data_IF_324641648217
#
_entry.id   IF_324641648217
#
_cell.length_a   1.000
_cell.length_b   1.000
_cell.length_c   1.000
_cell.angle_alpha   90.00
_cell.angle_beta   90.00
_cell.angle_gamma   90.00
#
_symmetry.space_group_name_H-M   'P 1'
#
loop_
_entity.id
_entity.type
_entity.pdbx_description
1 polymer ?
#
# COMPACT_ATOMS: atom_id res chain seq x y z
N UNK A 1 59.75 8.61 -37.67
CA UNK A 1 58.21 9.22 -38.21
C UNK A 1 56.87 8.37 -37.09
N UNK A 2 56.89 7.58 -37.10
CA UNK A 2 55.93 6.57 -36.65
C UNK A 2 55.85 6.16 -34.69
N UNK A 3 57.07 6.78 -34.35
CA UNK A 3 56.82 6.66 -32.99
C UNK A 3 56.50 8.21 -32.54
N UNK A 4 56.41 8.93 -33.01
CA UNK A 4 55.80 10.45 -32.79
C UNK A 4 54.29 10.35 -32.90
N UNK A 5 53.89 9.69 -33.71
CA UNK A 5 52.46 9.25 -34.11
C UNK A 5 51.73 8.34 -32.92
N UNK A 6 52.19 7.33 -32.38
CA UNK A 6 51.82 7.07 -31.19
C UNK A 6 52.00 7.54 -29.96
N UNK A 7 53.31 8.50 -29.88
CA UNK A 7 52.88 9.58 -28.66
C UNK A 7 51.98 10.59 -28.70
N UNK A 8 51.29 10.68 -29.57
CA UNK A 8 50.51 11.89 -29.60
C UNK A 8 49.14 11.08 -29.32
N UNK A 9 49.07 9.65 -29.93
CA UNK A 9 47.75 9.12 -29.75
C UNK A 9 47.32 9.15 -28.06
N UNK A 10 48.58 8.53 -27.51
CA UNK A 10 48.60 8.10 -26.16
C UNK A 10 48.41 9.22 -25.28
N UNK A 11 48.89 10.55 -25.03
CA UNK A 11 48.59 11.69 -24.53
C UNK A 11 47.30 12.30 -24.99
N UNK A 12 46.38 12.21 -26.46
CA UNK A 12 44.95 12.07 -26.48
C UNK A 12 43.96 11.49 -25.64
N UNK A 13 44.26 10.25 -25.72
CA UNK A 13 43.72 9.42 -24.99
C UNK A 13 44.08 9.24 -23.61
N UNK A 14 45.20 9.82 -22.77
CA UNK A 14 44.70 10.21 -21.47
C UNK A 14 44.19 11.73 -21.39
N UNK A 15 44.45 12.46 -21.89
CA UNK A 15 43.28 13.78 -21.69
C UNK A 15 42.01 13.51 -21.70
N UNK A 16 41.57 12.64 -22.80
CA UNK A 16 40.46 12.41 -22.83
C UNK A 16 39.37 11.61 -21.68
N UNK A 17 40.64 10.86 -21.05
CA UNK A 17 40.15 9.82 -19.80
C UNK A 17 40.29 10.85 -18.32
N UNK A 18 40.26 12.03 -18.06
CA UNK A 18 40.03 13.23 -17.49
C UNK A 18 39.09 13.97 -17.32
N UNK A 19 38.53 13.83 -18.37
CA UNK A 19 37.10 14.53 -18.79
C UNK A 19 36.35 13.96 -17.17
N UNK A 20 36.28 13.94 -16.22
CA UNK A 20 35.61 13.44 -15.30
C UNK A 20 34.17 14.14 -15.02
N UNK A 21 33.16 14.11 -15.90
CA UNK A 21 32.14 14.33 -15.83
C UNK A 21 31.38 14.55 -14.51
N UNK A 22 31.84 15.73 -13.67
CA UNK A 22 31.50 15.59 -12.36
C UNK A 22 29.21 15.68 -12.86
N UNK A 23 28.83 14.35 -12.73
CA UNK A 23 27.69 14.11 -12.73
C UNK A 23 27.12 15.12 -11.08
N UNK A 24 26.64 16.10 -11.69
CA UNK A 24 25.80 16.93 -10.78
C UNK A 24 25.16 16.18 -9.56
N UNK A 25 25.51 15.75 -8.55
CA UNK A 25 25.28 15.30 -7.65
C UNK A 25 24.13 15.95 -7.05
N UNK A 26 22.72 15.61 -7.43
CA UNK A 26 21.72 15.94 -6.81
C UNK A 26 21.50 16.45 -5.11
N UNK A 27 21.12 17.40 -5.43
CA UNK A 27 21.43 18.54 -4.19
C UNK A 27 20.23 18.15 -3.83
N UNK A 28 20.05 17.65 -2.21
CA UNK A 28 18.72 17.41 -1.68
C UNK A 28 17.78 18.51 -1.18
N UNK A 29 17.42 18.52 -1.56
CA UNK A 29 16.12 19.85 -1.58
C UNK A 29 15.73 20.06 0.25
N UNK A 30 15.25 18.64 0.43
CA UNK A 30 14.26 18.18 2.12
C UNK A 30 13.28 19.49 1.89
N UNK A 31 12.46 19.62 1.02
CA UNK A 31 11.46 20.84 0.87
C UNK A 31 10.64 20.69 2.33
N UNK A 32 9.72 19.33 1.98
CA UNK A 32 8.74 18.52 2.56
C UNK A 32 9.22 18.72 4.19
N UNK A 33 10.54 18.19 4.40
CA UNK A 33 11.25 18.34 5.80
C UNK A 33 11.11 19.56 6.68
N UNK A 34 11.58 20.69 5.64
CA UNK A 34 12.13 21.86 6.36
C UNK A 34 10.64 22.78 5.57
N UNK A 35 9.57 22.51 5.43
CA UNK A 35 8.40 23.20 5.13
C UNK A 35 7.37 23.04 6.85
N UNK A 36 8.08 21.33 6.96
CA UNK A 36 6.98 21.12 8.31
C UNK A 36 7.65 20.71 9.51
N UNK A 37 7.98 21.25 10.05
CA UNK A 37 8.61 20.60 11.52
C UNK A 37 7.29 19.67 12.30
N UNK A 38 7.70 19.05 13.39
CA UNK A 38 7.08 18.23 14.19
C UNK A 38 5.71 19.32 14.98
N UNK A 39 6.34 20.88 14.94
CA UNK A 39 5.47 21.20 15.66
C UNK A 39 4.52 22.06 14.75
N UNK A 40 4.73 22.32 13.65
CA UNK A 40 3.92 22.45 12.91
C UNK A 40 3.11 21.55 11.73
N UNK A 41 3.53 19.92 12.19
CA UNK A 41 2.30 19.20 11.29
C UNK A 41 1.40 18.81 12.44
N UNK A 42 1.98 19.24 13.78
CA UNK A 42 0.90 18.62 15.15
C UNK A 42 -0.31 19.90 15.34
N UNK A 43 0.02 21.01 14.91
CA UNK A 43 -0.88 22.16 14.48
C UNK A 43 -2.22 21.82 13.31
N UNK A 44 -1.38 21.36 12.20
CA UNK A 44 -1.90 21.52 10.85
C UNK A 44 -2.95 19.88 10.82
N UNK A 45 -2.33 19.10 11.09
CA UNK A 45 -2.75 17.62 10.57
C UNK A 45 -4.57 17.55 11.26
N UNK A 46 -5.41 17.37 10.52
CA UNK A 46 -6.50 17.57 10.94
C UNK A 46 -6.69 15.90 11.54
N UNK A 47 -7.68 15.78 12.82
CA UNK A 47 -7.45 14.30 13.05
C UNK A 47 -9.27 13.99 12.86
N UNK A 48 -9.29 12.56 13.43
CA UNK A 48 -10.67 12.19 13.68
C UNK A 48 -11.30 11.89 12.10
N UNK A 49 -10.74 11.92 10.95
CA UNK A 49 -11.02 11.66 9.68
C UNK A 49 -11.52 12.71 9.12
N UNK A 50 -11.63 13.96 9.88
CA UNK A 50 -12.38 14.74 8.90
C UNK A 50 -11.81 15.81 7.82
N UNK A 51 -10.99 15.31 7.19
CA UNK A 51 -10.04 15.76 6.03
C UNK A 51 -10.52 14.67 4.49
N UNK A 52 -11.71 13.22 5.25
CA UNK A 52 -12.05 12.62 3.78
C UNK A 52 -13.19 13.48 2.89
N UNK A 53 -12.84 13.81 2.00
CA UNK A 53 -13.87 14.58 0.97
C UNK A 53 -14.83 13.99 0.91
N UNK A 54 -15.69 12.51 0.86
CA UNK A 54 -16.06 11.88 0.76
C UNK A 54 -17.47 12.08 1.69
N UNK A 55 -18.98 11.52 0.93
CA UNK A 55 -20.01 11.68 1.99
C UNK A 55 -20.24 10.51 2.83
N UNK A 56 -20.85 10.26 4.13
CA UNK A 56 -21.04 9.38 5.01
C UNK A 56 -21.72 8.45 3.95
N UNK A 57 -21.54 7.59 4.99
CA UNK A 57 -22.15 6.18 4.02
C UNK A 57 -23.93 6.48 4.23
N UNK A 58 -24.60 7.18 4.46
CA UNK A 58 -26.03 7.25 4.66
C UNK A 58 -26.23 8.70 4.32
N UNK A 59 -25.51 9.54 2.93
CA UNK A 59 -25.86 10.75 2.67
C UNK A 59 -25.84 10.20 1.19
N UNK A 60 -26.93 9.72 0.72
CA UNK A 60 -27.30 9.02 -0.45
C UNK A 60 -27.26 10.33 -1.90
N UNK A 61 -28.04 11.62 -1.11
CA UNK A 61 -28.19 12.26 -2.33
C UNK A 61 -26.31 12.56 -2.77
N UNK A 62 -25.66 13.08 -1.75
CA UNK A 62 -24.04 13.38 -2.06
C UNK A 62 -23.69 12.08 -2.48
N UNK A 63 -24.02 10.75 -2.11
CA UNK A 63 -23.11 9.94 -3.14
C UNK A 63 -23.86 9.29 -4.54
N UNK A 64 -24.77 9.77 -5.33
CA UNK A 64 -25.71 9.90 -6.24
C UNK A 64 -25.02 10.79 -6.89
N UNK A 65 -25.32 12.28 -6.45
CA UNK A 65 -24.17 13.29 -7.32
C UNK A 65 -22.86 12.94 -7.44
N UNK A 66 -22.05 12.12 -6.94
CA UNK A 66 -20.79 11.58 -6.88
C UNK A 66 -20.58 10.57 -7.70
N UNK A 67 -21.47 9.43 -7.48
CA UNK A 67 -21.56 8.14 -8.74
C UNK A 67 -21.76 8.92 -10.03
N UNK A 68 -22.57 9.58 -9.81
CA UNK A 68 -23.07 10.63 -11.38
C UNK A 68 -23.77 9.02 -12.77
N UNK A 69 -23.07 9.49 -13.88
CA UNK A 69 -23.13 8.09 -14.64
C UNK A 69 -22.54 6.62 -14.43
N UNK A 70 -21.44 6.87 -13.41
CA UNK A 70 -20.81 5.48 -13.11
C UNK A 70 -21.52 4.47 -12.38
N UNK A 71 -22.87 5.36 -11.46
CA UNK A 71 -23.78 4.77 -10.64
C UNK A 71 -23.96 3.09 -10.76
N UNK A 72 -24.29 3.43 -12.39
CA UNK A 72 -25.32 2.03 -12.79
C UNK A 72 -24.50 0.47 -13.47
N UNK A 73 -23.02 1.07 -13.22
CA UNK A 73 -21.96 0.36 -13.67
C UNK A 73 -21.66 -0.17 -12.69
N UNK A 74 -21.41 0.21 -11.56
CA UNK A 74 -20.70 0.18 -10.12
C UNK A 74 -21.62 -0.79 -9.23
N UNK A 75 -22.79 -0.67 -9.45
CA UNK A 75 -24.00 -1.49 -8.93
C UNK A 75 -23.98 -2.73 -9.76
N UNK A 76 -24.03 -2.69 -11.05
CA UNK A 76 -23.74 -4.29 -11.87
C UNK A 76 -22.73 -5.03 -11.66
N UNK A 77 -21.85 -4.24 -11.54
CA UNK A 77 -20.07 -4.74 -11.36
C UNK A 77 -20.16 -5.58 -9.81
N UNK A 78 -21.03 -5.22 -8.76
CA UNK A 78 -21.01 -5.91 -7.45
C UNK A 78 -22.00 -7.02 -7.41
N UNK A 79 -23.29 -6.89 -8.11
CA UNK A 79 -24.51 -7.86 -8.93
C UNK A 79 -23.49 -9.26 -9.06
N UNK A 80 -22.45 -8.79 -10.28
CA UNK A 80 -22.17 -10.24 -10.41
C UNK A 80 -20.82 -10.75 -9.48
N UNK A 81 -20.83 -10.13 -8.09
CA UNK A 81 -20.45 -10.70 -7.20
C UNK A 81 -21.02 -11.12 -5.92
N UNK A 82 -22.48 -11.10 -5.71
CA UNK A 82 -23.22 -11.30 -4.44
C UNK A 82 -22.92 -12.83 -4.31
N UNK A 83 -22.52 -13.96 -5.31
CA UNK A 83 -22.81 -15.21 -5.18
C UNK A 83 -21.00 -15.94 -5.07
N UNK A 84 -20.07 -14.53 -5.10
CA UNK A 84 -19.09 -14.74 -4.97
C UNK A 84 -18.56 -15.73 -4.04
N UNK A 85 -17.20 -16.41 -4.58
CA UNK A 85 -16.88 -17.59 -3.72
C UNK A 85 -15.20 -17.26 -3.57
N UNK A 86 -15.17 -16.87 -2.41
CA UNK A 86 -13.70 -15.82 -1.85
C UNK A 86 -12.70 -17.45 -1.97
N UNK A 87 -11.60 -16.96 -2.58
CA UNK A 87 -10.50 -17.63 -2.63
C UNK A 87 -9.63 -17.86 -1.69
N UNK A 88 -9.28 -19.15 -1.41
CA UNK A 88 -8.23 -19.66 -0.24
C UNK A 88 -7.13 -20.05 -0.81
N UNK A 89 -5.66 -19.11 -0.66
CA UNK A 89 -4.26 -18.77 -0.82
C UNK A 89 -3.82 -20.01 0.10
N UNK A 90 -3.24 -21.27 -0.22
CA UNK A 90 -2.96 -22.10 0.50
C UNK A 90 -1.09 -21.70 0.28
N UNK A 91 -0.40 -22.31 1.62
CA UNK A 91 1.04 -22.19 1.74
C UNK A 91 1.72 -22.50 0.08
N UNK A 92 0.98 -23.76 -0.65
CA UNK A 92 2.15 -24.43 -1.79
C UNK A 92 2.30 -23.12 -2.66
N UNK A 93 0.76 -22.61 -2.76
CA UNK A 93 0.62 -21.30 -4.09
C UNK A 93 1.56 -20.18 -3.42
N UNK A 94 2.09 -19.95 -2.48
CA UNK A 94 3.35 -19.07 -2.11
C UNK A 94 4.67 -19.45 -2.23
N UNK A 95 4.53 -21.05 -2.24
CA UNK A 95 5.93 -21.69 -2.21
C UNK A 95 6.14 -22.36 -3.29
N UNK A 96 5.16 -22.05 -4.53
CA UNK A 96 5.64 -22.17 -5.68
C UNK A 96 6.21 -21.13 -6.55
N UNK A 97 6.43 -20.22 -6.42
CA UNK A 97 7.64 -19.07 -6.56
C UNK A 97 9.02 -19.23 -6.38
N UNK A 98 9.47 -20.05 -5.14
CA UNK A 98 10.66 -20.71 -4.77
C UNK A 98 10.55 -22.09 -5.80
N UNK A 99 9.52 -22.62 -6.38
CA UNK A 99 9.70 -23.93 -7.00
C UNK A 99 10.27 -23.41 -8.22
N UNK A 100 9.23 -23.07 -8.83
CA UNK A 100 9.22 -22.23 -10.39
C UNK A 100 9.27 -20.80 -10.74
N UNK A 101 9.47 -19.84 -10.33
CA UNK A 101 9.58 -18.58 -10.39
C UNK A 101 7.76 -18.10 -10.01
N UNK A 102 7.04 -19.23 -10.76
CA UNK A 102 5.89 -18.75 -10.89
C UNK A 102 5.08 -17.84 -9.85
N UNK A 103 4.85 -16.72 -9.83
CA UNK A 103 4.23 -15.76 -8.50
C UNK A 103 2.73 -15.56 -8.94
N UNK A 104 2.25 -16.04 -10.68
CA UNK A 104 0.83 -15.95 -10.48
C UNK A 104 -0.14 -17.02 -9.74
N UNK A 105 0.67 -18.11 -9.56
CA UNK A 105 -0.21 -19.53 -8.58
C UNK A 105 -0.85 -18.39 -7.70
N UNK A 106 -0.13 -17.68 -7.06
CA UNK A 106 -0.74 -16.86 -5.57
C UNK A 106 -1.42 -15.34 -6.21
N UNK A 107 -0.94 -14.90 -6.63
CA UNK A 107 -1.49 -13.41 -7.56
C UNK A 107 -2.80 -13.61 -7.54
N UNK A 108 -3.24 -14.65 -8.68
CA UNK A 108 -4.22 -14.55 -9.10
C UNK A 108 -5.63 -14.49 -8.26
N UNK A 109 -5.55 -15.74 -7.68
CA UNK A 109 -6.49 -15.75 -6.27
C UNK A 109 -6.70 -14.49 -5.25
N UNK A 110 -5.15 -13.93 -4.82
CA UNK A 110 -5.24 -12.45 -4.30
C UNK A 110 -5.42 -11.36 -4.79
N UNK A 111 -5.61 -11.11 -6.12
CA UNK A 111 -5.84 -10.19 -7.18
C UNK A 111 -7.34 -9.97 -7.40
N UNK A 112 -7.47 -11.53 -7.35
CA UNK A 112 -9.46 -11.66 -7.72
C UNK A 112 -10.33 -10.75 -6.56
N UNK A 113 -9.47 -11.75 -5.63
CA UNK A 113 -10.60 -11.36 -4.12
C UNK A 113 -10.22 -9.84 -3.77
N UNK A 114 -9.36 -9.13 -3.69
CA UNK A 114 -9.12 -7.75 -4.07
C UNK A 114 -9.76 -6.70 -4.70
N UNK A 115 -10.14 -7.43 -5.72
CA UNK A 115 -11.20 -6.60 -6.86
C UNK A 115 -12.82 -7.16 -6.69
N UNK A 116 -12.80 -8.40 -6.34
CA UNK A 116 -14.38 -8.47 -5.52
C UNK A 116 -14.22 -7.77 -4.28
N UNK A 117 -13.57 -7.44 -3.65
CA UNK A 117 -13.69 -6.34 -2.29
C UNK A 117 -14.15 -4.88 -2.59
N UNK A 118 -13.02 -4.26 -3.71
CA UNK A 118 -13.18 -3.10 -3.96
C UNK A 118 -14.71 -2.81 -4.88
N UNK A 119 -15.10 -3.62 -5.75
CA UNK A 119 -16.26 -3.98 -6.38
C UNK A 119 -17.25 -3.72 -5.62
N UNK A 120 -17.46 -4.39 -4.78
CA UNK A 120 -18.72 -4.59 -4.11
C UNK A 120 -18.86 -3.26 -2.72
N UNK A 121 -17.42 -3.25 -2.73
CA UNK A 121 -17.28 -1.65 -1.67
C UNK A 121 -18.35 -0.49 -2.15
N UNK A 122 -17.53 -0.73 -3.82
CA UNK A 122 -17.81 1.15 -4.68
C UNK A 122 -19.81 0.62 -5.03
N UNK A 123 -20.09 -0.82 -5.18
CA UNK A 123 -21.34 -0.72 -5.89
C UNK A 123 -22.53 -0.83 -4.45
N UNK A 124 -22.22 -1.10 -3.19
CA UNK A 124 -22.54 -0.81 -1.92
C UNK A 124 -22.63 0.86 -1.91
N UNK A 125 -21.37 1.48 -1.91
CA UNK A 125 -21.84 2.81 -1.90
C UNK A 125 -22.68 3.50 -2.92
N UNK A 126 -22.83 2.87 -4.07
CA UNK A 126 -23.09 3.66 -5.13
C UNK A 126 -24.59 3.73 -5.07
N UNK A 127 -25.41 2.28 -4.35
CA UNK A 127 -26.35 1.80 -4.14
C UNK A 127 -27.22 2.39 -2.49
N UNK A 128 -26.54 2.08 -1.67
CA UNK A 128 -26.68 1.87 -0.25
C UNK A 128 -27.81 1.33 0.40
N UNK A 129 -28.23 0.57 -0.36
CA UNK A 129 -29.28 -0.53 0.19
C UNK A 129 -28.94 -1.84 1.57
N UNK A 130 -27.52 -2.13 1.69
CA UNK A 130 -26.75 -3.00 2.12
C UNK A 130 -26.97 -4.33 1.54
N UNK A 131 -27.24 -4.63 0.90
CA UNK A 131 -27.36 -5.84 -0.15
C UNK A 131 -26.39 -6.74 -0.40
N UNK A 132 -24.84 -5.92 -0.35
CA UNK A 132 -23.80 -6.16 -0.85
C UNK A 132 -23.10 -6.12 0.64
N UNK A 133 -23.28 -5.97 2.08
CA UNK A 133 -23.03 -6.11 3.18
C UNK A 133 -22.47 -7.46 3.28
N UNK A 134 -23.33 -8.82 3.05
CA UNK A 134 -23.02 -10.11 3.59
C UNK A 134 -21.44 -10.25 2.66
N UNK A 135 -21.76 -9.83 1.39
CA UNK A 135 -20.53 -10.28 1.00
C UNK A 135 -19.21 -9.45 1.37
N UNK A 136 -19.27 -8.20 1.28
CA UNK A 136 -18.47 -7.49 2.34
C UNK A 136 -17.95 -7.74 3.18
N UNK A 137 -18.55 -7.92 4.28
CA UNK A 137 -18.28 -8.29 5.24
C UNK A 137 -17.52 -9.58 5.31
N UNK A 138 -17.81 -10.95 4.62
CA UNK A 138 -17.00 -12.21 4.35
C UNK A 138 -15.87 -11.94 3.33
N UNK A 139 -15.94 -10.70 2.89
CA UNK A 139 -14.39 -10.75 1.95
C UNK A 139 -13.49 -9.59 3.12
N UNK A 140 -14.28 -9.36 4.03
CA UNK A 140 -13.07 -8.16 5.11
C UNK A 140 -12.76 -9.35 5.77
N UNK A 141 -13.51 -10.31 6.44
CA UNK A 141 -13.25 -10.95 7.30
C UNK A 141 -12.42 -12.53 7.08
N UNK A 142 -12.55 -12.63 5.73
CA UNK A 142 -11.36 -13.51 5.41
C UNK A 142 -10.01 -12.99 4.68
N UNK A 143 -10.28 -11.63 4.45
CA UNK A 143 -8.58 -11.02 4.26
C UNK A 143 -8.27 -10.84 5.70
N UNK A 144 -8.99 -10.73 6.85
CA UNK A 144 -8.25 -10.74 8.21
C UNK A 144 -7.39 -11.94 8.58
N UNK A 145 -8.03 -12.91 8.01
CA UNK A 145 -7.35 -14.33 8.03
C UNK A 145 -6.02 -14.94 7.49
N UNK A 146 -5.86 -14.08 6.22
CA UNK A 146 -4.91 -14.39 5.45
C UNK A 146 -3.62 -14.26 6.66
N UNK A 147 -2.69 -15.16 6.48
CA UNK A 147 -1.33 -14.97 6.77
C UNK A 147 -0.44 -13.56 6.71
N UNK A 148 -0.23 -13.21 5.18
CA UNK A 148 0.34 -11.62 5.00
C UNK A 148 -0.73 -10.98 3.86
N UNK A 149 -0.21 -9.82 4.12
CA UNK A 149 -0.84 -9.52 2.29
C UNK A 149 0.13 -9.26 1.70
N UNK A 150 1.50 -9.52 1.46
CA UNK A 150 2.53 -9.63 0.96
C UNK A 150 2.66 -10.48 -0.34
N UNK A 151 3.23 -9.76 -1.06
CA UNK A 151 3.16 -10.96 -2.83
C UNK A 151 4.59 -11.84 -1.89
N UNK A 152 4.19 -13.20 -2.97
CA UNK A 152 5.30 -14.45 -2.31
C UNK A 152 6.38 -14.17 -3.18
N UNK A 153 6.68 -13.11 -4.68
CA UNK A 153 7.36 -12.18 -5.08
C UNK A 153 8.20 -11.81 -3.98
N UNK A 154 7.82 -10.94 -3.45
CA UNK A 154 8.52 -10.01 -2.35
C UNK A 154 8.24 -10.72 -1.13
N UNK A 155 8.08 -11.66 -0.59
CA UNK A 155 8.68 -12.43 0.55
C UNK A 155 9.97 -12.66 0.95
N UNK A 156 10.83 -13.03 0.12
CA UNK A 156 12.25 -12.88 -0.07
C UNK A 156 13.06 -12.05 0.87
N UNK A 157 12.51 -10.81 1.00
CA UNK A 157 13.13 -9.31 1.59
C UNK A 157 12.63 -10.12 2.91
N UNK A 158 11.81 -10.79 3.95
CA UNK A 158 11.85 -11.59 4.89
C UNK A 158 13.13 -11.77 5.12
N UNK A 159 14.05 -11.88 6.24
CA UNK A 159 15.24 -12.35 6.77
C UNK A 159 15.47 -13.46 6.55
N UNK A 160 14.51 -14.75 6.52
CA UNK A 160 14.19 -16.15 5.94
C UNK A 160 14.56 -16.08 4.81
N UNK A 161 14.72 -15.09 4.07
CA UNK A 161 14.93 -15.12 2.80
C UNK A 161 13.77 -16.27 1.33
N UNK A 162 12.81 -16.43 2.64
CA UNK A 162 11.90 -17.48 2.01
C UNK A 162 10.78 -16.82 1.32
N UNK A 163 9.85 -17.62 0.53
CA UNK A 163 8.38 -17.23 -0.04
C UNK A 163 7.26 -17.15 1.05
N UNK A 164 7.61 -18.10 1.83
CA UNK A 164 6.27 -18.43 2.65
C UNK A 164 6.29 -17.19 3.65
N UNK A 165 5.04 -16.84 4.26
CA UNK A 165 5.23 -15.69 4.82
C UNK A 165 5.85 -16.43 6.25
N UNK A 166 6.23 -16.01 6.94
CA UNK A 166 7.18 -15.76 8.40
C UNK A 166 6.15 -14.58 9.38
N UNK A 167 4.92 -15.16 10.06
CA UNK A 167 4.22 -14.25 10.98
C UNK A 167 5.01 -13.47 12.08
N UNK A 168 6.37 -14.00 12.18
CA UNK A 168 7.09 -13.05 13.17
C UNK A 168 7.62 -11.78 12.71
N UNK A 169 8.44 -12.02 11.09
CA UNK A 169 8.24 -10.52 10.50
C UNK A 169 7.33 -9.87 9.67
N UNK A 170 6.42 -9.33 10.31
CA UNK A 170 5.72 -8.40 8.75
C UNK A 170 6.16 -7.31 7.96
N UNK A 171 6.35 -7.60 6.89
CA UNK A 171 6.86 -6.81 6.14
C UNK A 171 6.16 -6.17 5.07
N UNK A 172 6.17 -4.52 4.37
CA UNK A 172 5.39 -3.68 3.42
C UNK A 172 5.93 -3.46 2.25
N UNK A 173 5.06 -3.99 1.02
CA UNK A 173 5.21 -4.13 0.10
C UNK A 173 4.17 -3.65 -1.10
N UNK A 174 4.42 -2.99 -2.41
CA UNK A 174 2.89 -3.26 -3.20
C UNK A 174 1.47 -3.67 -2.74
N UNK A 175 1.98 -4.82 -2.61
CA UNK A 175 0.81 -5.77 -2.55
C UNK A 175 -0.29 -5.63 -1.13
N UNK A 176 0.71 -5.68 0.37
CA UNK A 176 -0.02 -5.28 1.55
C UNK A 176 -0.16 -3.54 1.51
N UNK A 177 0.94 -2.76 0.83
CA UNK A 177 0.33 -1.37 0.91
C UNK A 177 -1.08 -1.23 0.55
N UNK A 178 -1.27 -1.42 -0.78
CA UNK A 178 -2.32 -1.33 -1.13
C UNK A 178 -3.89 -2.07 -0.69
N UNK A 179 -3.38 -3.26 0.07
CA UNK A 179 -4.30 -4.13 0.70
C UNK A 179 -4.69 -3.48 1.50
N UNK A 180 -4.11 -2.79 2.49
CA UNK A 180 -3.82 -2.13 3.82
C UNK A 180 -5.12 -1.02 3.30
N UNK A 181 -4.47 -0.21 2.44
CA UNK A 181 -5.33 1.07 2.19
C UNK A 181 -6.89 0.83 2.11
N UNK A 182 -7.28 -0.48 1.33
CA UNK A 182 -8.32 -0.95 0.57
C UNK A 182 -9.13 -1.26 2.03
N UNK A 183 -8.67 -2.33 2.98
CA UNK A 183 -9.27 -2.33 4.47
C UNK A 183 -9.22 -1.50 5.16
N UNK A 184 -8.63 0.10 5.14
CA UNK A 184 -8.91 0.48 5.88
C UNK A 184 -9.75 1.56 5.35
N UNK A 185 -9.85 1.80 3.82
CA UNK A 185 -11.32 2.41 3.45
C UNK A 185 -12.70 1.50 3.69
N UNK A 186 -12.97 0.15 3.70
CA UNK A 186 -13.67 -0.53 4.51
C UNK A 186 -14.20 -0.50 5.47
N UNK A 187 -13.01 -0.61 6.04
CA UNK A 187 -13.20 -0.18 7.44
C UNK A 187 -14.33 1.37 8.06
N UNK A 188 -13.39 2.20 7.28
CA UNK A 188 -14.21 3.58 7.26
C UNK A 188 -15.44 3.49 6.78
N UNK A 189 -15.88 3.30 5.30
CA UNK A 189 -16.97 3.47 5.04
C UNK A 189 -18.09 2.41 5.33
N UNK A 190 -17.50 1.20 6.11
CA UNK A 190 -19.19 0.20 6.54
C UNK A 190 -18.63 -0.19 8.29
N UNK A 191 -17.68 0.67 9.01
CA UNK A 191 -17.52 0.01 10.26
C UNK A 191 -18.89 0.26 10.64
N UNK A 192 -19.96 1.37 11.03
CA UNK A 192 -21.09 1.49 11.57
C UNK A 192 -21.81 -0.03 10.93
N UNK A 193 -22.00 -0.28 9.62
CA UNK A 193 -23.24 -1.32 9.29
C UNK A 193 -22.70 -3.01 9.74
N UNK A 194 -21.50 -2.84 9.96
CA UNK A 194 -20.12 -4.04 10.52
C UNK A 194 -20.71 -4.41 11.68
N UNK A 195 -20.71 -3.09 12.52
CA UNK A 195 -21.25 -3.13 14.37
C UNK A 195 -22.31 -3.23 14.23
N UNK A 196 -23.44 -3.55 13.72
CA UNK A 196 -25.04 -3.50 13.64
C UNK A 196 -25.01 -4.86 13.71
N UNK A 197 -23.97 -5.87 12.86
CA UNK A 197 -23.96 -7.20 12.67
C UNK A 197 -23.21 -7.61 13.70
N UNK A 198 -21.99 -7.45 13.57
CA UNK A 198 -21.23 -7.90 15.46
C UNK A 198 -19.90 -6.73 14.83
N UNK A 199 -19.63 -6.49 16.00
CA UNK A 199 -18.52 -5.69 16.60
C UNK A 199 -17.50 -5.84 15.88
N UNK A 200 -17.21 -7.48 16.39
CA UNK A 200 -16.20 -8.44 16.13
C UNK A 200 -15.16 -7.84 14.92
N UNK A 201 -16.04 -7.86 14.06
CA UNK A 201 -15.58 -7.47 12.42
C UNK A 201 -14.48 -6.39 12.32
N UNK A 202 -15.44 -5.06 12.78
CA UNK A 202 -14.46 -4.05 13.21
C UNK A 202 -13.21 -3.70 13.58
N UNK A 203 -13.37 -4.60 15.14
CA UNK A 203 -11.92 -4.52 15.67
C UNK A 203 -11.12 -5.59 14.86
N UNK A 204 -11.26 -6.74 14.17
CA UNK A 204 -10.80 -7.69 13.75
C UNK A 204 -9.78 -6.59 12.21
N UNK A 205 -10.61 -5.98 11.73
CA UNK A 205 -10.04 -5.29 10.67
C UNK A 205 -8.79 -4.64 11.14
N UNK A 206 -8.82 -3.61 12.19
CA UNK A 206 -8.25 -2.53 13.00
C UNK A 206 -7.21 -3.45 13.42
N UNK A 207 -7.10 -4.65 14.00
CA UNK A 207 -6.46 -5.53 14.61
C UNK A 207 -5.14 -5.89 13.10
N UNK A 208 -5.95 -5.94 12.12
CA UNK A 208 -5.06 -6.95 10.80
C UNK A 208 -4.03 -5.17 10.28
N UNK A 209 -4.61 -4.71 10.05
CA UNK A 209 -3.82 -3.37 9.91
C UNK A 209 -3.14 -2.81 10.89
N UNK A 210 -3.32 -2.77 11.96
CA UNK A 210 -1.96 -2.64 13.18
C UNK A 210 -1.09 -3.29 12.68
N UNK A 211 -1.49 -4.79 12.80
CA UNK A 211 -0.46 -5.73 13.23
C UNK A 211 0.42 -5.49 11.54
N UNK A 212 -0.06 -5.30 10.44
CA UNK A 212 0.24 -5.56 8.99
C UNK A 212 0.54 -4.40 8.34
N UNK A 213 0.51 -3.11 9.06
CA UNK A 213 0.90 -2.27 8.49
C UNK A 213 1.42 -0.82 9.06
N UNK A 214 0.75 -0.84 10.09
CA UNK A 214 0.86 -0.04 11.32
C UNK A 214 2.19 0.51 12.01
N UNK A 215 2.13 -0.87 12.98
CA UNK A 215 3.29 -1.71 13.69
C UNK A 215 4.23 -1.31 12.57
N UNK A 216 4.54 -2.41 11.75
CA UNK A 216 5.96 -2.25 10.91
C UNK A 216 6.38 -1.76 10.24
N UNK A 217 5.37 -0.45 9.72
CA UNK A 217 5.99 0.69 9.40
C UNK A 217 6.76 1.76 10.65
N UNK A 218 5.89 1.89 11.55
CA UNK A 218 6.81 2.57 13.09
C UNK A 218 8.17 1.78 13.71
N UNK A 219 8.44 0.70 13.59
CA UNK A 219 8.99 -0.26 14.33
C UNK A 219 10.07 -0.29 13.10
N UNK A 220 10.14 -0.39 11.65
CA UNK A 220 11.34 -1.09 10.88
C UNK A 220 12.03 0.10 10.23
N UNK A 221 12.78 0.51 10.31
CA UNK A 221 13.11 1.68 9.46
C UNK A 221 14.26 1.23 8.27
N UNK A 222 14.32 -0.27 8.19
CA UNK A 222 14.80 -0.63 6.93
C UNK A 222 14.35 -1.68 5.98
N UNK A 223 13.41 -1.29 5.65
CA UNK A 223 12.21 -1.52 4.64
C UNK A 223 13.17 -0.92 3.84
N UNK A 224 13.61 -1.57 2.43
CA UNK A 224 14.64 -1.04 1.59
C UNK A 224 14.28 0.21 0.62
N UNK A 225 12.97 0.22 0.33
CA UNK A 225 12.09 1.23 -0.51
C UNK A 225 11.70 2.47 0.49
N UNK A 226 11.91 2.41 1.87
CA UNK A 226 12.16 3.60 2.35
C UNK A 226 13.04 4.89 2.07
N UNK A 227 14.16 4.18 1.68
CA UNK A 227 15.62 5.43 1.31
C UNK A 227 15.65 6.36 2.37
N UNK A 228 15.89 5.30 3.37
CA UNK A 228 16.68 5.92 4.57
C UNK A 228 18.08 5.96 4.67
N UNK A 229 18.60 4.92 3.90
CA UNK A 229 20.20 5.14 3.83
C UNK A 229 20.72 5.34 2.29
N UNK A 230 19.43 6.09 1.62
CA UNK A 230 20.40 6.75 0.02
C UNK A 230 21.08 7.19 0.28
N UNK A 231 22.17 6.85 -0.92
CA UNK A 231 23.49 7.43 -1.23
C UNK A 231 23.36 8.57 -2.36
N UNK A 232 23.99 9.65 -2.42
CA UNK A 232 23.97 10.07 -3.28
C UNK A 232 24.48 9.83 -4.82
N UNK A 233 23.53 9.59 -5.80
CA UNK A 233 23.56 8.83 -7.39
C UNK A 233 22.69 7.46 -7.40
N UNK A 234 21.80 7.07 -6.27
CA UNK A 234 21.43 5.70 -6.24
C UNK A 234 19.87 6.99 -6.64
N UNK A 235 19.03 5.46 -7.68
CA UNK A 235 17.74 6.04 -7.89
C UNK A 235 16.66 5.38 -6.88
N UNK A 236 16.07 6.24 -6.06
CA UNK A 236 14.95 5.87 -5.31
C UNK A 236 13.77 5.17 -6.22
N UNK A 237 13.28 4.04 -5.83
CA UNK A 237 12.48 3.11 -6.70
C UNK A 237 10.98 3.54 -6.04
N UNK A 238 10.79 3.10 -7.19
CA UNK A 238 8.77 3.78 -7.23
C UNK A 238 8.24 2.79 -6.20
N UNK A 239 8.77 2.03 -5.38
CA UNK A 239 7.93 1.58 -4.38
C UNK A 239 7.90 2.48 -3.27
N UNK A 240 8.84 3.00 -3.38
CA UNK A 240 8.96 4.45 -1.90
C UNK A 240 7.44 5.37 -2.20
N UNK A 241 7.41 6.19 -3.14
CA UNK A 241 5.84 6.78 -3.27
C UNK A 241 4.36 6.00 -3.21
N UNK A 242 4.83 4.76 -3.61
CA UNK A 242 3.64 3.61 -3.63
C UNK A 242 3.35 3.30 -2.10
N UNK A 243 4.54 2.45 -1.37
CA UNK A 243 4.32 1.76 -0.55
C UNK A 243 3.65 3.21 0.82
N UNK A 244 4.19 4.76 0.56
CA UNK A 244 4.44 5.56 1.36
C UNK A 244 3.04 5.83 1.79
N UNK A 245 2.32 6.30 0.16
CA UNK A 245 0.92 6.78 0.11
C UNK A 245 -0.33 5.97 0.82
N UNK A 246 -0.13 4.95 0.46
CA UNK A 246 -0.34 3.71 1.12
C UNK A 246 -0.77 3.86 2.50
N UNK A 247 0.29 3.43 2.80
CA UNK A 247 0.52 3.20 4.33
C UNK A 247 -0.06 4.46 5.03
N UNK A 248 0.28 5.56 4.35
CA UNK A 248 -0.37 7.14 4.99
C UNK A 248 -1.97 6.68 5.18
N UNK A 249 -2.50 6.35 3.94
CA UNK A 249 -4.34 6.40 3.90
C UNK A 249 -4.39 5.52 5.22
N UNK A 250 -3.24 4.24 5.36
CA UNK A 250 -3.79 3.75 6.56
C UNK A 250 -3.98 4.12 8.37
N UNK A 251 -2.62 5.23 7.96
CA UNK A 251 -2.62 6.04 9.38
C UNK A 251 -3.61 7.31 9.53
N UNK A 252 -3.55 7.81 8.00
CA UNK A 252 -4.99 8.82 8.56
C UNK A 252 -6.07 8.19 9.03
N UNK A 253 -6.39 7.46 8.22
CA UNK A 253 -7.87 6.73 8.78
C UNK A 253 -7.96 5.77 9.86
N UNK A 254 -7.11 5.01 10.43
CA UNK A 254 -7.09 4.41 11.78
C UNK A 254 -6.82 4.97 12.38
N UNK A 255 -5.42 5.97 12.61
CA UNK A 255 -4.95 6.33 13.69
C UNK A 255 -5.78 7.48 14.51
N UNK A 256 -5.89 7.13 16.00
CA UNK A 256 -6.03 8.13 16.67
C UNK A 256 -5.04 9.05 17.53
N UNK A 257 -3.87 8.35 17.82
CA UNK A 257 -3.21 9.28 18.27
C UNK A 257 -1.99 10.54 17.78
N UNK A 258 -2.13 11.48 17.87
CA UNK A 258 -1.90 12.97 17.37
C UNK A 258 -0.14 12.28 17.05
N UNK A 259 0.84 12.33 18.10
CA UNK A 259 2.12 12.13 18.07
C UNK A 259 2.45 10.72 17.05
N UNK A 260 1.74 10.17 17.15
CA UNK A 260 1.93 8.95 16.59
C UNK A 260 1.76 9.39 14.44
N UNK A 261 0.85 9.68 14.59
CA UNK A 261 0.09 10.44 13.39
C UNK A 261 1.28 10.97 12.44
N UNK A 262 1.75 12.17 13.48
CA UNK A 262 2.78 13.06 13.16
C UNK A 262 4.48 12.27 12.75
N UNK A 263 4.56 11.38 13.89
CA UNK A 263 6.01 10.93 13.62
C UNK A 263 5.72 9.61 12.14
N UNK A 264 4.34 9.30 11.83
CA UNK A 264 4.29 8.31 10.38
C UNK A 264 3.81 9.65 9.44
N UNK A 265 3.92 11.10 9.32
CA UNK A 265 3.89 11.89 7.98
C UNK A 265 5.27 12.10 7.89
N UNK A 266 5.79 12.50 9.04
CA UNK A 266 7.31 12.95 8.61
C UNK A 266 8.61 12.42 8.71
#
# INVERSE_FOLDING_TARGET
>A
MNRMKHLLCFLLVATLGSLSFKANAYTERNMLQKAADEATLKNVLVMKQAWVPYPAYTDRAAWDSLMGPNKQRLIAAGEKLLDYKWKLIPATAYLEYERSGNRKVMEAPYDANRQALNALMLAELAEGKGRFIDQLLNGAYMSCEMNSWVLSAHLPRQSSKRSLPDFREQIIDLGSGGYGALMAWVHYFFRKPFDKINPVVSLQIRKAIKERILDPYMNDDDMWWMAFNWRPGEIINNWNPWCNSNVLQCFLLMENNKDKLVKAVR
#
